data_IF_284737406337
#
_entry.id   IF_284737406337
#
_cell.length_a   1.000
_cell.length_b   1.000
_cell.length_c   1.000
_cell.angle_alpha   90.00
_cell.angle_beta   90.00
_cell.angle_gamma   90.00
#
_symmetry.space_group_name_H-M   'P 1'
#
loop_
_entity.id
_entity.type
_entity.pdbx_description
1 polymer ?
#
# COMPACT_ATOMS: atom_id res chain seq x y z
N UNK A 1 17.17 -17.41 9.41
CA UNK A 1 17.53 -16.10 9.27
C UNK A 1 16.34 -15.20 9.20
N UNK A 2 15.78 -15.29 7.97
CA UNK A 2 14.76 -14.92 7.21
C UNK A 2 13.79 -14.62 8.32
N UNK A 3 13.11 -15.41 8.72
CA UNK A 3 11.40 -15.79 9.40
C UNK A 3 11.97 -15.06 10.72
N UNK A 4 13.06 -14.76 11.59
CA UNK A 4 13.29 -14.65 12.84
C UNK A 4 13.25 -12.70 12.23
N UNK A 5 14.54 -12.29 10.75
CA UNK A 5 14.40 -10.80 10.86
C UNK A 5 12.82 -10.43 10.27
N UNK A 6 12.27 -11.46 9.96
CA UNK A 6 10.29 -10.79 9.87
C UNK A 6 9.64 -10.60 10.94
N UNK A 7 9.89 -11.92 12.41
CA UNK A 7 9.46 -11.47 13.53
C UNK A 7 10.10 -10.37 13.94
N UNK A 8 10.88 -9.69 13.89
CA UNK A 8 11.70 -8.56 14.44
C UNK A 8 11.29 -7.32 13.41
N UNK A 9 10.84 -7.48 12.59
CA UNK A 9 10.41 -6.24 11.36
C UNK A 9 8.66 -5.89 12.17
N UNK A 10 8.05 -7.42 12.44
CA UNK A 10 6.55 -6.70 12.65
C UNK A 10 6.73 -6.42 14.04
N UNK A 11 7.76 -6.67 15.36
CA UNK A 11 7.76 -6.40 16.50
C UNK A 11 8.16 -4.58 16.53
N UNK A 12 8.88 -4.53 15.54
CA UNK A 12 9.20 -2.92 15.73
C UNK A 12 8.38 -2.38 15.26
N UNK A 13 7.43 -2.93 13.82
CA UNK A 13 6.36 -1.76 13.33
C UNK A 13 5.12 -1.89 14.53
N UNK A 14 4.57 -2.63 15.09
CA UNK A 14 3.51 -2.93 15.47
C UNK A 14 3.60 -2.22 17.01
N UNK A 15 5.02 -2.27 17.14
CA UNK A 15 4.98 -0.81 18.41
C UNK A 15 4.80 0.80 17.94
N UNK A 16 4.39 1.04 16.89
CA UNK A 16 4.28 2.57 16.02
C UNK A 16 3.08 2.07 15.33
N UNK A 17 2.26 1.28 15.28
CA UNK A 17 1.38 0.88 14.69
C UNK A 17 0.12 1.69 15.05
N UNK A 18 -0.71 2.35 14.50
CA UNK A 18 -2.40 3.15 15.07
C UNK A 18 -3.07 2.93 14.51
N UNK A 19 -4.53 2.46 14.69
CA UNK A 19 -5.54 2.17 14.18
C UNK A 19 -6.63 3.25 14.44
N UNK A 20 -6.34 4.96 14.77
CA UNK A 20 -6.90 5.83 14.41
C UNK A 20 -6.64 6.14 13.05
N UNK A 21 -7.37 5.70 12.55
CA UNK A 21 -7.25 6.16 10.47
C UNK A 21 -9.07 5.82 10.19
N UNK A 22 -9.34 6.42 9.23
CA UNK A 22 -10.80 6.31 8.55
C UNK A 22 -10.63 5.27 7.87
N UNK A 23 -11.28 4.26 7.47
CA UNK A 23 -11.53 3.30 7.18
C UNK A 23 -12.02 3.24 5.69
N UNK A 24 -11.85 3.30 4.52
CA UNK A 24 -12.57 3.39 3.09
C UNK A 24 -12.30 2.13 2.07
N UNK A 25 -12.94 1.95 1.21
CA UNK A 25 -12.81 0.88 0.32
C UNK A 25 -11.27 1.47 -0.53
N UNK A 26 -10.76 0.96 -0.49
CA UNK A 26 -9.34 0.70 -1.91
C UNK A 26 -9.21 -0.24 -2.56
N UNK A 27 -8.35 0.46 -3.52
CA UNK A 27 -8.23 -0.53 -4.94
C UNK A 27 -7.47 -1.65 -4.32
N UNK A 28 -6.63 -1.65 -3.31
CA UNK A 28 -5.76 -2.87 -2.33
C UNK A 28 -4.86 -3.21 -3.02
N UNK A 29 -4.13 -2.96 -4.30
CA UNK A 29 -2.97 -2.76 -5.15
C UNK A 29 -2.34 -1.61 -5.79
N UNK A 30 -2.77 -0.16 -5.46
CA UNK A 30 -2.58 0.52 -5.88
C UNK A 30 -1.21 1.07 -6.99
N UNK A 31 -0.54 0.57 -7.52
CA UNK A 31 0.65 1.10 -7.83
C UNK A 31 0.54 1.59 -9.67
N UNK A 32 1.84 2.11 -9.92
CA UNK A 32 2.04 2.80 -11.32
C UNK A 32 1.21 1.33 -12.63
N UNK A 33 1.74 0.05 -12.70
CA UNK A 33 0.88 -0.77 -13.05
C UNK A 33 -0.36 -1.21 -13.68
N UNK A 34 -1.21 -0.51 -12.11
CA UNK A 34 -2.48 -0.81 -12.26
C UNK A 34 -2.84 0.81 -12.81
N UNK A 35 -2.43 1.59 -13.07
CA UNK A 35 -3.24 2.62 -13.69
C UNK A 35 -2.46 2.75 -15.16
N UNK A 36 -3.37 3.09 -16.06
CA UNK A 36 -3.43 3.06 -17.42
C UNK A 36 -3.99 4.75 -17.42
N UNK A 37 -2.77 5.17 -18.37
CA UNK A 37 -3.07 6.52 -19.07
C UNK A 37 -4.22 6.57 -20.24
N UNK A 38 -4.90 7.37 -20.38
CA UNK A 38 -5.66 7.60 -22.03
C UNK A 38 -6.98 8.76 -21.66
N UNK A 39 -6.21 10.68 -21.65
CA UNK A 39 -7.10 11.73 -21.52
C UNK A 39 -6.78 11.55 -20.10
N UNK A 40 -6.73 10.81 -18.96
CA UNK A 40 -6.62 11.14 -17.51
C UNK A 40 -6.29 9.57 -16.80
N UNK A 41 -6.14 9.38 -15.47
CA UNK A 41 -5.51 8.18 -15.07
C UNK A 41 -7.12 7.50 -15.27
N UNK A 42 -6.91 5.93 -15.09
CA UNK A 42 -8.11 4.58 -15.11
C UNK A 42 -7.36 3.63 -14.81
N UNK A 43 -8.08 3.21 -13.51
CA UNK A 43 -7.54 2.44 -12.37
C UNK A 43 -8.10 1.30 -12.93
N UNK A 44 -7.23 -0.05 -12.61
CA UNK A 44 -7.38 -1.24 -13.12
C UNK A 44 -7.06 -2.19 -12.15
N UNK A 45 -7.81 -3.80 -12.15
CA UNK A 45 -7.47 -4.68 -11.46
C UNK A 45 -7.70 -4.30 -9.74
N UNK A 46 -9.19 -4.66 -9.66
CA UNK A 46 -9.50 -4.43 -8.48
C UNK A 46 -9.69 -5.83 -7.55
N UNK A 47 -9.46 -6.45 -7.86
CA UNK A 47 -9.30 -8.02 -6.95
C UNK A 47 -8.58 -7.94 -5.54
N UNK A 48 -8.14 -7.50 -5.70
CA UNK A 48 -7.23 -7.04 -4.30
C UNK A 48 -8.05 -5.92 -3.26
N UNK A 49 -9.34 -5.14 -3.77
CA UNK A 49 -10.10 -4.53 -3.31
C UNK A 49 -10.75 -4.60 -1.89
N UNK A 50 -10.23 -3.65 -0.94
CA UNK A 50 -10.85 -3.90 0.31
C UNK A 50 -10.73 -3.03 1.03
N UNK A 51 -10.86 -2.71 2.40
CA UNK A 51 -11.36 -1.66 3.46
C UNK A 51 -9.79 -1.42 3.98
N UNK A 52 -9.83 -0.14 4.29
CA UNK A 52 -8.37 0.18 5.26
C UNK A 52 -7.86 1.58 5.18
N UNK A 53 -6.81 2.20 5.91
CA UNK A 53 -6.22 3.24 5.60
C UNK A 53 -5.55 3.59 4.04
N UNK A 54 -6.12 5.22 3.71
CA UNK A 54 -5.97 5.91 2.13
C UNK A 54 -4.74 5.38 2.18
N UNK A 55 -3.28 5.88 3.18
CA UNK A 55 -1.82 4.99 2.86
C UNK A 55 -1.76 4.40 1.74
N UNK A 56 -2.54 3.04 2.15
CA UNK A 56 -2.50 1.24 1.05
C UNK A 56 -2.03 1.95 -0.50
N UNK A 57 -3.05 2.51 -0.79
CA UNK A 57 -3.11 3.02 -2.28
C UNK A 57 -2.57 4.19 -2.53
N UNK A 58 -1.42 5.20 -1.61
CA UNK A 58 -0.51 6.32 -1.88
C UNK A 58 0.69 5.91 -2.11
N UNK A 59 1.14 4.95 -0.95
CA UNK A 59 2.63 4.64 -0.96
C UNK A 59 3.38 3.62 -2.03
N UNK A 60 2.42 2.61 -2.72
CA UNK A 60 3.03 2.18 -3.64
C UNK A 60 3.16 3.40 -5.05
N UNK A 61 3.06 4.56 -4.96
CA UNK A 61 2.94 5.22 -6.15
C UNK A 61 4.48 6.25 -5.83
N UNK A 62 5.03 6.03 -4.78
CA UNK A 62 6.33 6.56 -4.36
C UNK A 62 7.22 5.81 -5.27
N UNK A 63 8.01 6.81 -6.19
CA UNK A 63 9.34 6.03 -6.50
C UNK A 63 10.13 6.29 -5.89
N UNK A 64 11.17 5.92 -5.60
CA UNK A 64 12.07 6.04 -4.77
C UNK A 64 13.50 6.74 -5.73
N UNK A 65 14.02 7.14 -5.14
CA UNK A 65 15.09 7.79 -6.32
C UNK A 65 16.51 6.84 -6.39
N UNK A 66 17.02 6.70 -7.73
CA UNK A 66 17.82 5.52 -8.10
C UNK A 66 19.08 6.38 -7.18
N UNK A 67 19.40 5.56 -5.67
CA UNK A 67 20.88 5.83 -5.41
C UNK A 67 21.86 5.45 -5.86
#
# INVERSE_FOLDING_TARGET
AFLKATDELIAAVTAHWREDFTVLRLHGDCHAGNILWRDGPMFVDLDDARNGPAVQDLWMLLNGDKA
#
